data_IF_206451086650
#
_entry.id   IF_206451086650
#
_cell.length_a   1.000
_cell.length_b   1.000
_cell.length_c   1.000
_cell.angle_alpha   90.00
_cell.angle_beta   90.00
_cell.angle_gamma   90.00
#
_symmetry.space_group_name_H-M   'P 1'
#
loop_
_entity.id
_entity.type
_entity.pdbx_description
1 polymer ?
#
# COMPACT_ATOMS: atom_id res chain seq x y z
N UNK A 1 46.46 30.35 44.39
CA UNK A 1 44.94 30.20 44.86
C UNK A 1 44.68 30.54 43.35
N UNK A 2 43.64 29.23 43.04
CA UNK A 2 43.13 28.40 41.99
C UNK A 2 41.33 28.97 42.20
N UNK A 3 41.23 30.24 41.69
CA UNK A 3 39.64 30.23 41.94
C UNK A 3 38.71 29.23 41.27
N UNK A 4 37.86 28.85 41.93
CA UNK A 4 36.92 27.91 41.33
C UNK A 4 35.51 28.47 41.29
N UNK A 5 34.90 28.85 39.89
CA UNK A 5 33.86 29.85 39.47
C UNK A 5 32.49 28.83 39.53
N UNK A 6 31.88 28.71 40.72
CA UNK A 6 30.23 28.02 40.65
C UNK A 6 30.10 28.04 39.79
N UNK A 7 29.43 29.10 38.99
CA UNK A 7 29.08 29.58 38.10
C UNK A 7 29.02 28.80 36.46
N UNK A 8 30.07 27.97 36.21
CA UNK A 8 30.27 27.44 35.08
C UNK A 8 29.40 26.18 35.01
N UNK A 9 28.42 26.08 33.98
CA UNK A 9 27.50 25.16 33.24
C UNK A 9 28.21 23.90 32.99
N UNK A 10 27.79 22.57 34.01
CA UNK A 10 28.11 21.74 33.95
C UNK A 10 27.48 20.79 32.94
N UNK A 11 26.90 21.19 31.82
CA UNK A 11 26.09 21.12 30.90
C UNK A 11 27.46 20.36 29.72
N UNK A 12 27.36 19.34 29.19
CA UNK A 12 27.95 18.76 27.86
C UNK A 12 27.90 20.27 26.56
N UNK A 13 29.04 20.40 26.58
CA UNK A 13 29.21 21.05 25.06
C UNK A 13 27.77 20.61 24.02
N UNK A 14 27.18 21.65 23.39
CA UNK A 14 26.43 21.32 22.34
C UNK A 14 26.79 20.65 21.18
N UNK A 15 26.14 19.75 20.97
CA UNK A 15 26.42 18.87 19.84
C UNK A 15 26.50 19.16 18.16
N UNK A 16 27.36 19.68 17.45
CA UNK A 16 27.13 20.00 16.10
C UNK A 16 26.22 18.99 15.64
N UNK A 17 25.30 19.49 15.03
CA UNK A 17 23.93 18.74 13.68
C UNK A 17 25.06 17.91 12.83
N UNK A 18 24.81 16.85 13.23
CA UNK A 18 25.50 15.89 11.77
C UNK A 18 24.90 16.13 10.87
N UNK A 19 25.47 16.04 9.21
CA UNK A 19 24.86 16.06 8.08
C UNK A 19 23.36 15.33 8.20
N UNK A 20 23.35 13.48 8.81
CA UNK A 20 22.40 12.98 8.49
C UNK A 20 21.41 13.68 9.29
N UNK A 21 21.18 13.96 10.50
CA UNK A 21 20.46 15.05 11.69
C UNK A 21 19.47 16.30 10.27
N UNK A 22 20.41 16.61 10.01
CA UNK A 22 19.59 17.89 8.72
C UNK A 22 19.02 17.18 8.20
N UNK A 23 19.57 15.98 7.20
CA UNK A 23 18.44 15.41 6.34
C UNK A 23 17.53 15.06 7.25
N UNK A 24 17.46 14.13 8.07
CA UNK A 24 15.99 13.70 8.99
C UNK A 24 15.15 14.86 8.91
N UNK A 25 16.04 16.13 9.56
CA UNK A 25 14.98 17.12 9.95
C UNK A 25 14.26 17.78 8.77
N UNK A 26 14.94 17.98 7.15
CA UNK A 26 14.15 18.70 6.42
C UNK A 26 13.27 17.50 5.75
N UNK A 27 14.25 16.35 5.34
CA UNK A 27 13.23 15.51 4.73
C UNK A 27 12.33 14.53 5.29
N UNK A 28 12.96 14.53 6.11
CA UNK A 28 12.51 12.98 6.78
C UNK A 28 13.01 11.57 6.77
N UNK A 29 13.74 11.86 5.94
CA UNK A 29 14.92 10.87 5.59
C UNK A 29 15.77 10.36 6.87
N UNK A 30 16.20 9.26 6.69
CA UNK A 30 16.72 8.40 7.12
C UNK A 30 17.81 7.36 6.73
N UNK A 31 18.68 6.84 7.46
CA UNK A 31 19.69 5.88 7.25
C UNK A 31 19.25 5.02 6.85
N UNK A 32 18.07 4.34 6.91
CA UNK A 32 17.48 3.01 6.97
C UNK A 32 16.17 3.23 5.48
N UNK A 33 16.23 4.34 5.21
CA UNK A 33 15.04 4.66 3.97
C UNK A 33 16.34 5.34 2.97
N UNK A 34 17.65 5.84 3.45
CA UNK A 34 18.56 5.92 1.81
C UNK A 34 19.61 5.00 2.28
N UNK A 35 19.33 3.92 1.83
CA UNK A 35 20.29 2.50 2.20
C UNK A 35 21.03 2.69 0.99
N UNK A 36 22.11 2.20 1.12
CA UNK A 36 22.69 1.74 -0.68
C UNK A 36 21.99 0.43 -1.31
N UNK A 37 21.92 0.21 -2.11
CA UNK A 37 20.67 -1.14 -2.58
C UNK A 37 19.34 -0.94 -2.50
N UNK A 38 18.76 0.20 -1.79
CA UNK A 38 17.46 0.19 -2.18
C UNK A 38 16.70 0.74 -3.36
N UNK A 39 15.58 0.01 -3.73
CA UNK A 39 14.79 1.00 -5.11
C UNK A 39 13.98 1.89 -4.05
N UNK A 40 13.83 3.11 -5.03
CA UNK A 40 13.59 4.17 -4.81
C UNK A 40 12.95 4.82 -6.24
N UNK A 41 11.84 5.25 -6.38
CA UNK A 41 11.37 5.82 -7.46
C UNK A 41 11.42 7.37 -7.34
N UNK A 42 12.17 8.05 -8.86
CA UNK A 42 12.10 9.27 -8.78
C UNK A 42 11.59 9.72 -9.98
N UNK A 43 11.81 11.34 -9.72
CA UNK A 43 10.97 12.12 -10.83
C UNK A 43 12.13 12.73 -11.35
N UNK A 44 12.11 12.35 -13.03
CA UNK A 44 13.41 12.67 -14.11
C UNK A 44 13.33 14.75 -13.98
N UNK A 45 13.98 15.28 -13.62
CA UNK A 45 13.74 16.59 -14.23
C UNK A 45 14.34 17.50 -15.16
N UNK A 46 15.84 16.87 -15.52
CA UNK A 46 16.76 17.21 -16.90
C UNK A 46 17.64 16.27 -16.37
N UNK A 47 17.96 16.01 -18.15
CA UNK A 47 18.48 15.14 -18.77
C UNK A 47 19.38 15.90 -19.78
N UNK A 48 20.61 16.36 -18.89
CA UNK A 48 21.81 16.83 -20.17
C UNK A 48 22.60 15.35 -20.49
N UNK A 49 23.64 15.40 -21.60
CA UNK A 49 24.06 14.13 -22.31
C UNK A 49 24.89 13.30 -21.47
N UNK A 50 25.59 13.77 -20.31
CA UNK A 50 26.47 13.23 -19.66
C UNK A 50 25.81 12.27 -17.96
N UNK A 51 24.80 12.79 -17.78
CA UNK A 51 24.33 12.67 -16.52
C UNK A 51 22.63 12.91 -16.76
N UNK A 52 21.92 12.33 -15.53
CA UNK A 52 20.50 12.95 -15.32
C UNK A 52 19.72 13.52 -14.25
N UNK A 53 19.68 14.45 -14.00
CA UNK A 53 19.26 14.49 -12.41
C UNK A 53 17.93 14.56 -12.14
N UNK A 54 17.64 13.60 -11.08
CA UNK A 54 16.47 13.11 -10.27
C UNK A 54 16.44 13.82 -9.32
N UNK A 55 14.65 13.77 -8.53
CA UNK A 55 14.50 14.00 -7.34
C UNK A 55 13.60 12.87 -6.61
N UNK A 56 13.98 12.63 -5.69
CA UNK A 56 13.30 12.08 -4.94
C UNK A 56 11.91 12.94 -4.63
N UNK A 57 10.92 11.61 -4.09
CA UNK A 57 9.97 12.55 -3.18
C UNK A 57 9.83 13.47 -1.92
N UNK A 58 11.05 13.29 -1.75
CA UNK A 58 11.51 13.84 -0.18
C UNK A 58 11.95 14.94 -0.36
N UNK A 59 12.45 15.59 -1.99
CA UNK A 59 13.55 16.42 -2.05
C UNK A 59 14.35 16.62 -2.31
N UNK A 60 14.83 15.40 -2.03
CA UNK A 60 16.19 15.21 -2.10
C UNK A 60 16.94 14.86 -3.73
N UNK A 61 18.14 16.17 -4.07
CA UNK A 61 18.61 15.95 -5.72
C UNK A 61 19.19 14.58 -5.71
N UNK A 62 19.41 14.00 -7.06
CA UNK A 62 20.34 12.50 -6.75
C UNK A 62 20.61 12.74 -8.74
N UNK A 63 21.43 11.48 -8.82
CA UNK A 63 22.45 11.95 -10.35
C UNK A 63 22.22 10.30 -10.37
N UNK A 64 21.70 10.07 -11.73
CA UNK A 64 22.28 9.12 -12.87
C UNK A 64 22.84 9.16 -13.56
N UNK A 65 24.34 8.86 -13.67
CA UNK A 65 25.35 8.77 -14.16
C UNK A 65 24.76 8.11 -15.96
N UNK A 66 25.36 8.44 -16.78
CA UNK A 66 25.65 7.78 -18.45
C UNK A 66 25.47 6.10 -18.32
N UNK A 67 26.73 5.91 -17.36
CA UNK A 67 27.39 4.41 -17.51
C UNK A 67 26.37 3.83 -16.10
N UNK A 68 25.12 4.22 -15.60
CA UNK A 68 24.30 3.24 -14.89
C UNK A 68 22.76 3.81 -15.65
N UNK A 69 22.69 4.07 -17.09
CA UNK A 69 21.47 4.33 -17.88
C UNK A 69 21.53 2.79 -19.01
N UNK A 70 20.87 2.23 -18.20
CA UNK A 70 20.73 0.68 -18.84
C UNK A 70 21.13 0.34 -20.37
N UNK A 71 21.72 -0.53 -20.25
CA UNK A 71 22.25 -1.34 -21.61
C UNK A 71 20.77 -1.81 -22.86
N UNK A 72 21.28 -1.41 -24.08
CA UNK A 72 20.18 -1.45 -25.46
C UNK A 72 19.60 -2.62 -25.48
N UNK A 73 18.31 -2.72 -24.53
CA UNK A 73 17.73 -4.37 -23.95
C UNK A 73 16.17 -3.83 -24.67
N UNK A 74 15.80 -4.41 -25.54
CA UNK A 74 14.43 -3.85 -26.27
C UNK A 74 12.99 -4.29 -25.21
N UNK A 75 12.75 -3.03 -24.48
CA UNK A 75 12.04 -2.56 -23.63
C UNK A 75 12.19 -1.34 -23.12
N UNK A 76 13.93 -1.23 -22.58
CA UNK A 76 13.71 -0.07 -21.45
C UNK A 76 13.56 0.89 -21.75
N UNK A 77 12.38 1.77 -21.18
CA UNK A 77 13.05 3.19 -22.07
C UNK A 77 13.35 4.10 -21.36
N UNK A 78 14.12 5.46 -22.16
CA UNK A 78 14.80 6.04 -21.54
C UNK A 78 14.52 7.15 -20.85
N UNK A 79 14.83 7.22 -19.91
CA UNK A 79 14.38 7.79 -18.70
C UNK A 79 13.55 9.62 -19.02
N UNK A 80 12.62 9.96 -19.52
CA UNK A 80 12.45 11.19 -20.07
C UNK A 80 11.87 12.28 -19.09
N UNK A 81 12.34 13.35 -19.18
CA UNK A 81 11.73 14.47 -18.56
C UNK A 81 10.29 14.46 -18.35
N UNK A 82 10.41 15.03 -16.85
CA UNK A 82 8.79 14.78 -16.46
C UNK A 82 8.24 12.96 -15.75
N UNK A 83 8.66 12.02 -16.18
CA UNK A 83 8.43 10.97 -16.01
C UNK A 83 8.99 10.17 -14.53
N UNK A 84 8.27 9.57 -14.12
CA UNK A 84 9.24 8.60 -12.76
C UNK A 84 9.73 7.66 -13.05
N UNK A 85 11.00 7.12 -12.66
CA UNK A 85 11.59 6.48 -13.22
C UNK A 85 11.94 5.50 -11.98
N UNK A 86 12.36 4.30 -11.76
CA UNK A 86 13.08 3.47 -10.59
C UNK A 86 14.29 3.24 -10.79
N UNK A 87 15.35 3.72 -9.45
CA UNK A 87 16.55 3.17 -9.69
C UNK A 87 17.03 2.82 -8.14
N UNK A 88 17.84 2.23 -8.30
CA UNK A 88 18.94 1.40 -6.66
C UNK A 88 19.58 2.69 -6.24
N UNK A 89 19.67 3.09 -5.00
CA UNK A 89 20.73 4.19 -4.60
C UNK A 89 21.95 3.22 -4.72
N UNK A 90 23.62 3.81 -5.23
CA UNK A 90 24.51 3.27 -5.00
C UNK A 90 25.01 3.51 -3.95
N UNK A 91 24.94 5.26 -4.19
CA UNK A 91 25.41 5.88 -3.25
C UNK A 91 25.21 7.31 -2.29
N UNK A 92 25.33 7.91 -1.72
CA UNK A 92 24.57 8.63 -0.83
C UNK A 92 25.81 9.68 -0.17
N UNK A 93 26.01 10.65 -1.01
CA UNK A 93 27.14 11.71 -0.19
C UNK A 93 26.55 12.86 0.58
N UNK A 94 27.01 13.04 1.77
CA UNK A 94 26.05 13.69 2.45
C UNK A 94 27.54 14.36 2.82
N UNK A 95 27.94 15.86 2.52
CA UNK A 95 28.43 17.02 3.34
C UNK A 95 28.25 18.06 3.34
N UNK A 96 27.98 17.94 5.16
CA UNK A 96 27.78 18.95 5.45
C UNK A 96 28.24 19.97 5.77
N UNK A 97 29.40 20.22 5.71
CA UNK A 97 30.50 21.41 5.48
C UNK A 97 30.25 22.27 4.66
N UNK A 98 29.86 21.65 2.98
CA UNK A 98 29.98 22.36 1.88
C UNK A 98 28.19 22.22 1.48
N UNK A 99 27.11 21.95 2.16
CA UNK A 99 26.33 21.89 2.21
C UNK A 99 25.72 20.75 0.71
N UNK A 100 26.36 19.82 0.72
CA UNK A 100 26.14 18.36 -0.35
C UNK A 100 25.45 17.79 0.02
N UNK A 101 24.28 17.54 -0.02
CA UNK A 101 23.60 16.56 -0.27
C UNK A 101 22.98 16.28 -1.48
N UNK A 102 23.74 14.82 -1.92
CA UNK A 102 23.15 13.88 -3.32
C UNK A 102 23.35 12.57 -2.99
N UNK A 103 22.48 12.38 -4.04
CA UNK A 103 22.32 10.64 -4.06
C UNK A 103 22.64 10.34 -5.30
N UNK A 104 23.43 8.99 -5.89
CA UNK A 104 23.78 8.56 -6.58
C UNK A 104 22.98 7.55 -7.05
N UNK A 105 22.14 7.15 -7.96
CA UNK A 105 21.04 6.12 -8.49
C UNK A 105 21.60 5.47 -9.72
N UNK A 106 21.40 4.16 -9.89
CA UNK A 106 21.28 3.43 -11.17
C UNK A 106 19.85 3.25 -11.45
N UNK A 107 19.74 3.11 -12.43
CA UNK A 107 18.23 2.57 -13.80
C UNK A 107 18.78 0.96 -14.06
N UNK A 108 19.57 0.33 -13.80
CA UNK A 108 19.92 -0.60 -14.40
C UNK A 108 19.19 -1.82 -14.17
N UNK A 109 18.49 -2.52 -15.24
CA UNK A 109 17.03 -3.19 -14.98
C UNK A 109 17.73 -4.36 -14.23
N UNK A 110 18.81 -5.16 -14.31
CA UNK A 110 19.41 -6.53 -13.61
C UNK A 110 19.05 -5.99 -11.80
N UNK A 111 20.18 -4.69 -11.44
CA UNK A 111 19.82 -4.71 -10.39
C UNK A 111 18.95 -4.31 -9.67
N UNK A 112 17.78 -3.65 -10.27
CA UNK A 112 16.07 -3.25 -9.91
C UNK A 112 15.71 -4.62 -9.49
N UNK A 113 16.06 -5.52 -10.20
CA UNK A 113 15.13 -6.75 -10.00
C UNK A 113 16.36 -7.53 -9.17
N UNK A 114 16.97 -8.00 -9.28
CA UNK A 114 17.63 -8.90 -8.32
C UNK A 114 17.83 -7.71 -6.18
N UNK A 115 17.71 -6.76 -6.41
CA UNK A 115 17.75 -6.00 -4.81
C UNK A 115 16.21 -6.14 -4.39
N UNK A 116 15.56 -5.93 -5.32
CA UNK A 116 13.90 -6.34 -4.73
C UNK A 116 13.80 -7.41 -3.85
N UNK A 117 14.57 -8.72 -4.20
CA UNK A 117 14.74 -10.08 -3.93
C UNK A 117 14.90 -9.62 -2.20
N UNK A 118 16.08 -8.97 -2.54
CA UNK A 118 17.13 -9.16 -0.94
C UNK A 118 16.92 -7.94 -0.21
N UNK A 119 16.97 -6.71 -0.75
CA UNK A 119 16.79 -5.67 0.47
C UNK A 119 15.59 -5.19 0.72
N UNK A 120 14.16 -5.81 -0.38
CA UNK A 120 12.73 -5.37 0.42
C UNK A 120 12.51 -6.88 1.33
N UNK A 121 12.99 -7.61 2.21
CA UNK A 121 12.73 -8.65 2.95
C UNK A 121 13.42 -7.88 4.30
N UNK A 122 13.04 -6.94 5.34
CA UNK A 122 12.88 -7.26 6.71
C UNK A 122 13.52 -8.33 7.14
N UNK A 123 14.79 -9.23 7.31
CA UNK A 123 14.80 -10.12 7.82
C UNK A 123 14.50 -10.63 9.42
N UNK A 124 12.96 -11.75 9.29
CA UNK A 124 12.17 -11.84 10.22
C UNK A 124 13.16 -11.68 11.60
N UNK A 125 12.62 -11.33 12.90
CA UNK A 125 13.47 -11.21 13.89
C UNK A 125 13.00 -12.47 14.41
N UNK A 126 14.38 -12.98 15.32
CA UNK A 126 14.80 -14.19 15.88
C UNK A 126 13.17 -14.59 17.09
N UNK A 127 12.72 -13.53 17.60
CA UNK A 127 11.77 -13.81 18.52
C UNK A 127 10.05 -13.77 17.59
N UNK A 128 10.21 -13.67 16.51
CA UNK A 128 8.84 -13.78 15.74
C UNK A 128 8.54 -15.30 15.71
N UNK A 129 7.14 -15.39 16.11
CA UNK A 129 6.28 -17.35 16.09
C UNK A 129 5.78 -16.76 15.18
N UNK A 130 6.69 -17.53 14.09
CA UNK A 130 6.10 -17.80 12.57
C UNK A 130 4.73 -19.10 12.91
N UNK A 131 4.63 -19.64 13.78
CA UNK A 131 4.06 -20.92 13.74
C UNK A 131 2.39 -19.93 13.91
N UNK A 132 2.18 -18.85 14.65
CA UNK A 132 1.51 -17.91 14.99
C UNK A 132 0.43 -17.33 13.55
N UNK A 133 1.66 -16.68 13.05
CA UNK A 133 1.47 -15.22 12.13
C UNK A 133 1.08 -16.70 10.82
N UNK A 134 1.63 -17.38 10.53
CA UNK A 134 1.06 -18.93 10.04
C UNK A 134 -0.53 -19.06 9.89
N UNK A 135 -0.94 -19.63 11.10
CA UNK A 135 -2.25 -19.88 11.94
C UNK A 135 -3.35 -18.88 11.47
N UNK A 136 -2.80 -17.21 11.81
CA UNK A 136 -3.72 -16.29 11.63
C UNK A 136 -4.22 -16.26 10.24
N UNK A 137 -2.93 -15.92 9.12
CA UNK A 137 -2.86 -16.20 7.63
C UNK A 137 -4.43 -17.63 7.26
N UNK A 138 -4.12 -18.35 7.72
CA UNK A 138 -4.70 -19.50 7.16
C UNK A 138 -6.08 -19.14 7.52
N UNK A 139 -6.65 -18.77 8.79
CA UNK A 139 -7.39 -18.14 9.37
C UNK A 139 -7.96 -16.89 8.42
N UNK A 140 -8.04 -16.02 7.97
CA UNK A 140 -7.78 -15.02 7.52
C UNK A 140 -8.42 -15.50 5.70
N UNK A 141 -7.41 -16.53 5.28
CA UNK A 141 -7.68 -17.07 3.90
C UNK A 141 -9.00 -17.62 4.17
N UNK A 142 -9.19 -18.63 5.24
CA UNK A 142 -10.40 -19.13 5.38
C UNK A 142 -12.00 -18.36 5.95
N UNK A 143 -11.36 -17.22 6.06
CA UNK A 143 -12.46 -16.20 6.18
C UNK A 143 -12.83 -15.32 4.69
N UNK A 144 -12.11 -15.29 3.80
CA UNK A 144 -12.02 -14.74 2.97
C UNK A 144 -13.27 -15.82 2.06
N UNK A 145 -12.35 -16.80 1.69
CA UNK A 145 -13.31 -17.73 1.35
C UNK A 145 -14.62 -17.63 1.35
N UNK A 146 -15.39 -18.00 2.66
CA UNK A 146 -16.12 -18.04 3.43
C UNK A 146 -16.87 -16.75 2.95
N UNK A 147 -16.66 -15.58 2.67
CA UNK A 147 -16.81 -14.08 2.69
C UNK A 147 -17.49 -13.93 0.89
N UNK A 148 -16.31 -14.73 0.12
CA UNK A 148 -16.57 -14.52 -1.25
C UNK A 148 -17.62 -15.63 -1.87
N UNK A 149 -17.61 -16.84 -0.80
CA UNK A 149 -18.98 -17.74 -0.91
C UNK A 149 -19.91 -17.01 -0.39
N UNK A 150 -20.19 -16.32 0.60
CA UNK A 150 -21.72 -15.81 1.47
C UNK A 150 -21.57 -14.58 0.15
N UNK A 151 -20.70 -14.28 -0.73
CA UNK A 151 -21.32 -12.54 -1.46
C UNK A 151 -22.37 -12.95 -2.34
N UNK A 152 -23.35 -12.72 -1.95
CA UNK A 152 -25.12 -12.74 -2.34
C UNK A 152 -25.25 -12.16 -3.76
N UNK A 153 -25.98 -12.82 -4.58
CA UNK A 153 -25.75 -12.56 -5.78
C UNK A 153 -26.71 -10.93 -5.87
N UNK A 154 -26.23 -10.07 -6.58
CA UNK A 154 -26.92 -8.81 -6.68
C UNK A 154 -28.20 -8.82 -7.51
N UNK A 155 -29.38 -8.77 -7.23
CA UNK A 155 -30.84 -9.21 -8.62
C UNK A 155 -31.44 -7.51 -7.93
N UNK A 156 -30.89 -6.89 -9.59
CA UNK A 156 -31.58 -5.82 -9.74
C UNK A 156 -33.20 -5.99 -10.40
N UNK A 157 -33.95 -6.40 -9.44
CA UNK A 157 -35.91 -6.37 -9.68
C UNK A 157 -36.33 -5.24 -8.56
N UNK A 158 -37.38 -4.75 -9.12
CA UNK A 158 -38.22 -3.75 -8.60
C UNK A 158 -39.40 -4.65 -6.90
N UNK A 159 -39.87 -5.63 -7.24
CA UNK A 159 -39.82 -6.76 -6.59
C UNK A 159 -39.40 -7.67 -5.58
N UNK A 160 -37.90 -7.48 -5.71
CA UNK A 160 -37.03 -8.39 -4.93
C UNK A 160 -36.48 -7.41 -3.72
N UNK A 161 -36.68 -8.15 -2.88
CA UNK A 161 -36.19 -7.71 -1.02
C UNK A 161 -35.69 -8.97 -0.64
N UNK A 162 -35.12 -8.71 0.32
CA UNK A 162 -33.97 -9.49 1.49
C UNK A 162 -35.09 -9.68 2.21
N UNK A 163 -36.21 -10.70 2.14
CA UNK A 163 -36.68 -10.39 3.19
C UNK A 163 -36.82 -12.51 3.74
N UNK A 164 -37.12 -12.89 4.74
CA UNK A 164 -37.34 -13.92 5.12
C UNK A 164 -38.82 -14.27 5.09
N UNK A 165 -39.10 -15.49 5.17
CA UNK A 165 -40.94 -15.81 4.75
C UNK A 165 -42.35 -15.30 5.89
N UNK A 166 -41.73 -15.15 7.07
CA UNK A 166 -42.31 -13.86 7.89
C UNK A 166 -42.06 -12.53 7.37
N UNK A 167 -41.35 -12.31 7.14
CA UNK A 167 -41.16 -10.74 6.53
C UNK A 167 -41.83 -10.22 5.58
N UNK A 168 -41.67 -11.18 4.28
CA UNK A 168 -42.50 -11.07 3.04
C UNK A 168 -44.17 -11.06 3.40
N UNK A 169 -44.75 -11.65 4.55
CA UNK A 169 -46.06 -12.06 5.05
C UNK A 169 -46.23 -10.53 5.51
N UNK A 170 -45.45 -10.28 6.28
CA UNK A 170 -45.79 -8.54 6.95
C UNK A 170 -45.75 -7.59 6.08
N UNK A 171 -44.56 -7.39 4.86
CA UNK A 171 -44.69 -6.33 4.28
C UNK A 171 -45.85 -6.54 3.06
N UNK A 172 -46.69 -7.79 2.63
CA UNK A 172 -47.63 -7.89 2.12
C UNK A 172 -48.84 -7.31 2.47
N UNK A 173 -48.62 -7.79 3.64
CA UNK A 173 -49.92 -7.63 5.12
C UNK A 173 -50.89 -5.99 4.24
N UNK A 174 -49.94 -4.95 4.36
CA UNK A 174 -50.74 -3.96 3.85
C UNK A 174 -50.87 -3.26 2.62
N UNK A 175 -50.88 -4.36 1.42
CA UNK A 175 -50.41 -4.12 0.02
C UNK A 175 -51.58 -4.85 -0.49
N UNK A 176 -51.79 -4.75 -2.15
CA UNK A 176 -53.29 -4.99 -2.71
C UNK A 176 -53.10 -6.84 -2.89
N UNK A 177 -54.25 -7.33 -3.11
CA UNK A 177 -54.60 -8.36 -3.55
C UNK A 177 -53.67 -8.14 -4.57
N UNK A 178 -53.30 -9.66 -5.24
CA UNK A 178 -51.71 -9.82 -6.01
C UNK A 178 -50.99 -9.12 -6.21
N UNK A 179 -50.35 -8.68 -5.05
CA UNK A 179 -49.02 -8.44 -5.01
C UNK A 179 -47.73 -8.97 -4.60
N UNK A 180 -46.81 -9.31 -5.05
CA UNK A 180 -45.74 -10.48 -4.82
C UNK A 180 -44.56 -9.47 -4.69
N UNK A 181 -43.98 -10.68 -3.88
CA UNK A 181 -42.79 -10.24 -3.37
C UNK A 181 -41.44 -11.24 -3.56
N UNK A 182 -40.04 -11.24 -4.65
CA UNK A 182 -39.29 -11.95 -4.57
C UNK A 182 -38.22 -11.85 -3.58
N UNK A 183 -38.21 -13.21 -3.06
CA UNK A 183 -37.08 -13.38 -1.71
C UNK A 183 -35.66 -14.22 -2.19
N UNK A 184 -34.34 -13.83 -1.54
CA UNK A 184 -33.88 -15.06 -1.46
C UNK A 184 -34.73 -16.44 -0.87
N UNK A 185 -34.73 -18.11 -1.45
CA UNK A 185 -34.86 -19.30 -0.64
C UNK A 185 -33.96 -19.83 0.11
N UNK A 186 -34.68 -20.18 1.32
CA UNK A 186 -33.76 -21.00 2.32
C UNK A 186 -33.16 -22.42 1.94
N UNK A 187 -33.38 -22.65 0.66
CA UNK A 187 -33.08 -23.97 0.03
C UNK A 187 -31.35 -23.75 -0.75
N UNK A 188 -31.62 -22.72 -0.86
CA UNK A 188 -29.96 -22.62 -1.22
C UNK A 188 -29.68 -21.25 -2.05
N UNK A 189 -28.55 -21.20 -2.21
CA UNK A 189 -28.00 -19.90 -2.84
C UNK A 189 -28.46 -19.20 -4.08
N UNK A 190 -28.52 -20.62 -4.96
CA UNK A 190 -29.22 -19.99 -6.36
C UNK A 190 -30.40 -20.20 -6.23
N UNK A 191 -31.55 -20.62 -5.33
CA UNK A 191 -32.80 -20.49 -5.35
C UNK A 191 -33.43 -19.03 -5.18
N UNK A 192 -34.60 -18.71 -5.86
CA UNK A 192 -35.61 -17.97 -5.24
C UNK A 192 -36.69 -18.16 -5.16
N UNK A 193 -37.40 -17.68 -4.05
CA UNK A 193 -39.27 -17.82 -3.33
C UNK A 193 -39.71 -16.64 -3.77
N UNK A 194 -40.94 -16.89 -4.36
CA UNK A 194 -41.91 -15.78 -4.66
C UNK A 194 -42.87 -15.98 -3.65
N UNK A 195 -43.33 -14.72 -2.86
CA UNK A 195 -44.52 -14.74 -1.72
C UNK A 195 -45.41 -14.00 -2.49
N UNK A 196 -46.86 -14.35 -2.65
CA UNK A 196 -48.13 -13.43 -3.39
C UNK A 196 -49.20 -13.28 -2.86
N UNK A 197 -49.60 -12.46 -2.14
CA UNK A 197 -50.97 -11.99 -1.81
C UNK A 197 -51.79 -12.28 -2.02
N UNK A 198 -52.48 -13.79 -2.00
CA UNK A 198 -54.01 -14.52 -2.57
C UNK A 198 -55.62 -13.71 -2.46
N UNK A 199 -55.31 -13.50 -0.79
CA UNK A 199 -56.92 -12.65 -0.30
C UNK A 199 -56.05 -12.18 1.50
N UNK A 200 -56.96 -11.69 2.24
CA UNK A 200 -56.03 -11.08 3.17
C UNK A 200 -56.12 -11.90 4.02
N UNK A 201 -55.01 -12.03 4.88
CA UNK A 201 -53.70 -12.91 5.76
C UNK A 201 -53.78 -14.35 5.16
N UNK A 202 -53.80 -14.21 3.36
CA UNK A 202 -53.55 -15.67 2.69
C UNK A 202 -52.70 -15.32 1.84
N UNK A 203 -51.73 -15.55 1.88
CA UNK A 203 -50.35 -16.12 1.45
C UNK A 203 -50.20 -17.19 0.69
N UNK A 204 -49.48 -17.35 -0.60
CA UNK A 204 -48.86 -18.52 -1.20
C UNK A 204 -47.45 -18.14 -1.05
N UNK A 205 -46.78 -19.18 -0.80
CA UNK A 205 -45.55 -19.25 -1.13
C UNK A 205 -44.99 -20.40 -2.54
N UNK A 206 -44.30 -19.74 -3.30
CA UNK A 206 -44.13 -20.55 -4.63
C UNK A 206 -42.49 -20.35 -5.03
N UNK A 207 -41.65 -21.61 -4.45
CA UNK A 207 -40.03 -22.24 -4.57
C UNK A 207 -39.78 -23.48 -4.80
N UNK A 208 -39.18 -23.53 -5.74
CA UNK A 208 -38.40 -24.61 -6.19
C UNK A 208 -37.28 -24.24 -4.85
#
# INVERSE_FOLDING_TARGET
MSYSNPSRASRSPLSTINGWNVLTMLGGETQKTLCIGLIVSVLVFRTPPDSIHVCLDSGLEGIIKQEYLVDDTPGAEKPVKGKMTQGVIIDVRIDHENNIYEVELSSHWSDVVENDTEFGRKQPDVYWNRAQHEKDLDILAWKQRAEVTKTRRIIKHPNFHNFNTSQAEQYLDGQQRGDVVIRPSSKGIDHLAVTWKVDDKLYQHIGA
#
